data_IF_101858251654
#
_entry.id   IF_101858251654
#
_cell.length_a   1.000
_cell.length_b   1.000
_cell.length_c   1.000
_cell.angle_alpha   90.00
_cell.angle_beta   90.00
_cell.angle_gamma   90.00
#
_symmetry.space_group_name_H-M   'P 1'
#
loop_
_entity.id
_entity.type
_entity.pdbx_description
1 polymer ?
#
# COMPACT_ATOMS: atom_id res chain seq x y z
N UNK A 1 5.98 -27.92 -0.47
CA UNK A 1 4.52 -27.26 -0.68
C UNK A 1 3.74 -27.96 -0.06
N UNK A 2 2.38 -27.05 0.93
CA UNK A 2 1.38 -26.85 1.26
C UNK A 2 0.59 -26.39 1.37
N UNK A 3 -0.38 -26.37 1.29
CA UNK A 3 -2.04 -25.54 1.47
C UNK A 3 -2.63 -25.44 3.08
N UNK A 4 -2.87 -24.46 3.60
CA UNK A 4 -3.42 -24.40 5.15
C UNK A 4 -4.81 -23.25 4.59
N UNK A 5 -5.74 -24.25 4.85
CA UNK A 5 -7.16 -23.58 4.48
C UNK A 5 -7.72 -22.49 6.23
N UNK A 6 -8.69 -21.52 6.00
CA UNK A 6 -9.02 -21.14 7.51
C UNK A 6 -10.51 -20.93 6.25
N UNK A 7 -11.18 -21.50 7.17
CA UNK A 7 -12.69 -21.45 7.11
C UNK A 7 -13.48 -20.17 7.72
N UNK A 8 -14.03 -19.35 7.56
CA UNK A 8 -14.55 -17.92 7.43
C UNK A 8 -16.33 -18.18 8.31
N UNK A 9 -16.90 -17.36 9.25
CA UNK A 9 -18.27 -17.86 9.57
C UNK A 9 -19.01 -17.68 8.79
N UNK A 10 -18.83 -17.42 7.58
CA UNK A 10 -19.74 -16.47 6.64
C UNK A 10 -19.55 -18.15 5.32
N UNK A 11 -19.21 -19.10 5.46
CA UNK A 11 -18.29 -20.34 4.33
C UNK A 11 -17.56 -20.39 3.38
N UNK A 12 -16.37 -18.51 3.70
CA UNK A 12 -15.30 -18.68 2.49
C UNK A 12 -14.63 -18.93 3.08
N UNK A 13 -13.64 -20.19 1.93
CA UNK A 13 -12.25 -20.89 2.18
C UNK A 13 -11.24 -19.51 1.62
N UNK A 14 -10.12 -19.33 2.84
CA UNK A 14 -9.46 -18.56 2.12
C UNK A 14 -7.77 -19.29 2.13
N UNK A 15 -7.08 -20.12 1.13
CA UNK A 15 -6.19 -20.54 0.84
C UNK A 15 -4.92 -19.83 1.27
N UNK A 16 -3.85 -20.41 2.20
CA UNK A 16 -2.42 -20.11 2.01
C UNK A 16 -1.58 -21.36 1.67
N UNK A 17 -0.53 -20.95 0.27
CA UNK A 17 -0.12 -21.96 0.12
C UNK A 17 1.41 -21.03 0.53
N UNK A 18 2.01 -22.34 0.90
CA UNK A 18 3.38 -21.76 1.95
C UNK A 18 4.53 -23.29 1.46
N UNK A 19 5.55 -23.35 1.29
CA UNK A 19 6.75 -24.06 1.25
C UNK A 19 7.40 -23.91 3.02
N UNK A 20 7.26 -23.57 3.88
CA UNK A 20 7.21 -23.53 5.10
C UNK A 20 6.51 -24.80 5.66
N UNK A 21 7.05 -26.15 5.72
CA UNK A 21 7.12 -27.00 6.60
C UNK A 21 7.32 -27.38 8.50
N UNK A 22 8.37 -26.20 8.79
CA UNK A 22 8.84 -26.21 9.91
C UNK A 22 7.91 -25.48 10.62
N UNK A 23 7.26 -24.84 10.49
CA UNK A 23 5.54 -23.98 11.01
C UNK A 23 4.27 -25.06 11.18
N UNK A 24 3.65 -24.68 12.23
CA UNK A 24 2.39 -25.18 12.89
C UNK A 24 1.38 -24.57 11.93
N UNK A 25 0.24 -25.22 11.35
CA UNK A 25 -1.06 -24.92 10.77
C UNK A 25 -1.46 -23.07 11.29
N UNK A 26 -1.75 -23.29 12.64
CA UNK A 26 -2.47 -21.93 13.38
C UNK A 26 -1.04 -20.50 13.31
N UNK A 27 0.07 -21.51 13.19
CA UNK A 27 1.19 -20.29 12.84
C UNK A 27 1.28 -19.47 11.73
N UNK A 28 1.07 -20.09 10.66
CA UNK A 28 0.65 -20.28 9.19
C UNK A 28 -0.33 -19.06 8.75
N UNK A 29 -1.61 -19.60 9.33
CA UNK A 29 -2.87 -19.00 9.39
C UNK A 29 -2.55 -17.35 10.64
N UNK A 30 -2.18 -17.25 11.59
CA UNK A 30 -1.70 -16.22 12.08
C UNK A 30 -1.13 -15.16 11.86
N UNK A 31 0.22 -15.80 11.20
CA UNK A 31 1.32 -14.72 10.32
C UNK A 31 0.28 -14.19 8.87
N UNK A 32 -0.53 -14.99 8.39
CA UNK A 32 -0.95 -14.22 6.66
C UNK A 32 -2.24 -13.56 7.39
N UNK A 33 -2.84 -13.83 8.25
CA UNK A 33 -3.92 -13.48 8.94
C UNK A 33 -3.79 -11.59 9.44
N UNK A 34 -2.64 -11.87 10.25
CA UNK A 34 -2.18 -10.55 10.69
C UNK A 34 -1.33 -9.64 9.82
N UNK A 35 -0.85 -10.11 8.40
CA UNK A 35 -0.57 -9.50 7.53
C UNK A 35 -1.20 -8.53 6.87
N UNK A 36 -2.57 -8.60 6.85
CA UNK A 36 -3.97 -8.05 6.57
C UNK A 36 -3.92 -6.37 7.68
N UNK A 37 -3.50 -6.66 8.82
CA UNK A 37 -3.69 -6.06 9.32
C UNK A 37 -2.52 -4.68 9.11
N UNK A 38 -1.17 -5.14 8.74
CA UNK A 38 -0.23 -4.19 8.22
C UNK A 38 -1.19 -3.85 6.95
N UNK A 39 -1.48 -3.86 5.93
CA UNK A 39 -2.07 -3.39 4.72
C UNK A 39 -3.09 -2.62 4.98
N UNK A 40 -4.26 -2.75 6.03
CA UNK A 40 -4.59 -1.62 6.95
C UNK A 40 -3.96 -0.92 7.46
N UNK A 41 -3.05 -0.82 8.14
CA UNK A 41 -2.43 -0.02 8.54
C UNK A 41 -1.98 1.17 7.57
N UNK A 42 -1.01 0.92 6.72
CA UNK A 42 -0.80 1.32 5.47
C UNK A 42 -1.78 2.36 4.82
N UNK A 43 -3.06 1.74 4.67
CA UNK A 43 -4.10 2.18 3.82
C UNK A 43 -4.53 3.01 4.54
N UNK A 44 -4.57 2.97 5.67
CA UNK A 44 -5.50 3.71 7.18
C UNK A 44 -4.69 5.44 7.39
N UNK A 45 -3.13 4.71 7.19
CA UNK A 45 -1.99 6.17 7.79
C UNK A 45 -2.07 7.15 6.35
N UNK A 46 -2.61 6.03 5.14
CA UNK A 46 -2.09 7.14 3.95
C UNK A 46 -3.41 7.87 3.83
N UNK A 47 -4.55 7.61 4.37
CA UNK A 47 -5.96 8.64 3.85
C UNK A 47 -6.19 9.74 5.71
N UNK A 48 -5.28 9.17 6.51
CA UNK A 48 -6.13 10.02 7.52
C UNK A 48 -4.85 10.99 8.50
N UNK A 49 -3.38 10.05 8.05
CA UNK A 49 -2.16 10.92 8.86
C UNK A 49 -1.10 11.31 7.64
N UNK A 50 -1.74 11.01 6.46
CA UNK A 50 -0.79 11.74 5.11
C UNK A 50 0.56 10.87 4.98
N UNK A 51 0.95 9.80 5.37
CA UNK A 51 1.71 8.81 5.35
C UNK A 51 2.75 9.51 4.35
N UNK A 52 2.12 9.46 3.13
CA UNK A 52 3.39 9.75 1.87
C UNK A 52 3.60 11.25 1.56
N UNK A 53 2.98 12.05 2.55
CA UNK A 53 3.41 13.38 2.18
C UNK A 53 4.65 13.86 2.20
N UNK A 54 5.76 14.51 1.89
CA UNK A 54 6.84 15.13 1.96
C UNK A 54 7.50 16.01 2.63
N UNK A 55 7.29 15.54 3.76
CA UNK A 55 7.52 16.72 5.18
C UNK A 55 8.84 18.31 4.02
N UNK A 56 9.64 17.62 3.53
CA UNK A 56 10.83 18.57 3.37
C UNK A 56 10.84 18.52 1.69
N UNK A 57 11.40 19.03 1.07
CA UNK A 57 11.90 19.64 -0.82
C UNK A 57 13.85 19.20 -0.50
N UNK A 58 14.58 19.81 1.02
CA UNK A 58 15.70 19.45 0.93
C UNK A 58 16.33 18.32 0.06
N UNK A 59 17.53 18.10 0.15
CA UNK A 59 18.51 16.97 -0.45
C UNK A 59 19.60 16.72 0.02
N UNK A 60 19.92 15.51 0.68
CA UNK A 60 21.30 14.89 0.64
C UNK A 60 21.83 14.25 -0.56
N UNK A 61 23.60 13.84 -0.04
CA UNK A 61 24.50 13.34 -1.20
C UNK A 61 23.73 12.16 -1.00
N UNK A 62 23.37 10.98 -2.03
CA UNK A 62 22.87 9.59 -1.91
C UNK A 62 24.28 8.56 -2.84
N UNK A 63 23.99 7.79 -2.18
CA UNK A 63 25.27 6.71 -3.05
C UNK A 63 25.16 6.23 -4.45
N UNK A 64 26.94 6.96 -5.00
CA UNK A 64 26.78 6.63 -6.48
C UNK A 64 26.91 5.58 -6.75
N UNK A 65 27.28 4.21 -6.29
CA UNK A 65 27.55 2.51 -5.86
C UNK A 65 25.84 2.08 -6.03
N UNK A 66 25.21 2.96 -5.52
CA UNK A 66 23.52 2.21 -5.34
C UNK A 66 23.15 1.86 -6.71
N UNK A 67 23.25 0.41 -6.88
CA UNK A 67 22.76 -0.70 -7.35
C UNK A 67 21.02 0.08 -8.17
N UNK A 68 21.25 -0.10 -9.43
CA UNK A 68 19.63 -0.09 -10.15
C UNK A 68 19.31 -1.01 -11.07
N UNK A 69 18.46 -0.68 -11.64
CA UNK A 69 17.91 -1.57 -12.80
C UNK A 69 18.45 -0.92 -14.07
N UNK A 70 18.77 -2.13 -14.59
CA UNK A 70 19.69 -1.27 -16.13
C UNK A 70 18.95 -0.26 -17.33
N UNK A 71 18.43 0.64 -17.42
CA UNK A 71 17.78 1.22 -18.39
C UNK A 71 17.96 0.85 -19.55
N UNK A 72 18.67 0.53 -20.16
CA UNK A 72 18.99 -0.07 -21.83
C UNK A 72 18.23 -1.60 -21.32
N UNK A 73 18.47 -2.47 -20.04
CA UNK A 73 17.70 -3.93 -20.40
C UNK A 73 15.81 -3.63 -20.62
N UNK A 74 15.68 -2.58 -19.95
CA UNK A 74 14.20 -2.10 -19.79
C UNK A 74 14.10 -1.57 -21.60
N UNK A 75 14.43 -1.16 -21.76
CA UNK A 75 14.26 -0.25 -23.61
C UNK A 75 14.33 -1.77 -24.47
N UNK A 76 15.76 -2.67 -24.45
CA UNK A 76 15.56 -3.51 -25.26
C UNK A 76 14.25 -4.80 -24.71
N UNK A 77 13.99 -4.87 -23.86
CA UNK A 77 12.81 -5.52 -23.17
C UNK A 77 11.52 -5.23 -24.27
N UNK A 78 11.53 -3.52 -24.19
CA UNK A 78 9.83 -3.33 -24.74
C UNK A 78 10.25 -3.05 -26.12
N UNK A 79 11.23 -2.96 -26.97
CA UNK A 79 11.83 -3.21 -28.14
C UNK A 79 11.15 -4.73 -28.63
N UNK A 80 11.79 -6.03 -27.68
CA UNK A 80 11.49 -7.28 -27.87
C UNK A 80 9.95 -7.42 -27.51
N UNK A 81 9.45 -7.07 -26.77
CA UNK A 81 7.31 -7.41 -26.58
C UNK A 81 7.23 -6.59 -27.93
N UNK A 82 7.62 -5.76 -28.55
CA UNK A 82 7.04 -4.87 -29.88
C UNK A 82 7.50 -6.02 -30.58
N UNK A 83 8.42 -6.73 -31.37
CA UNK A 83 8.70 -7.63 -32.24
C UNK A 83 8.07 -8.56 -32.07
N UNK A 84 8.11 -9.60 -30.58
CA UNK A 84 7.04 -10.58 -30.68
C UNK A 84 5.69 -10.35 -30.73
N UNK A 85 4.98 -9.17 -30.39
CA UNK A 85 3.89 -8.41 -30.81
C UNK A 85 3.33 -8.83 -32.55
N UNK A 86 4.23 -8.21 -32.99
CA UNK A 86 4.30 -8.38 -34.50
C UNK A 86 4.55 -9.77 -35.29
N UNK A 87 5.60 -10.18 -34.72
CA UNK A 87 5.75 -11.96 -35.13
C UNK A 87 4.41 -12.69 -35.02
N UNK A 88 4.11 -12.65 -33.95
CA UNK A 88 2.75 -13.29 -33.78
C UNK A 88 1.73 -12.94 -34.77
N UNK A 89 1.06 -11.41 -34.83
CA UNK A 89 0.42 -11.05 -35.40
C UNK A 89 0.75 -11.51 -37.20
N UNK A 90 2.07 -11.38 -37.28
CA UNK A 90 2.45 -12.13 -38.85
C UNK A 90 2.46 -13.41 -39.12
N UNK A 91 2.69 -14.47 -38.03
CA UNK A 91 2.24 -15.94 -37.50
C UNK A 91 1.02 -15.82 -38.25
N UNK A 92 -0.01 -15.34 -37.19
CA UNK A 92 -1.22 -15.68 -37.29
C UNK A 92 -1.91 -15.15 -38.84
N UNK A 93 -1.53 -13.88 -39.93
CA UNK A 93 -1.55 -13.87 -40.64
C UNK A 93 -1.38 -14.66 -41.56
N UNK A 94 -0.12 -15.52 -41.80
CA UNK A 94 0.12 -16.49 -42.18
C UNK A 94 -0.21 -17.60 -41.97
N UNK A 95 -0.87 -18.30 -41.25
CA UNK A 95 -1.53 -19.11 -40.74
C UNK A 95 -3.03 -19.20 -41.51
N UNK A 96 -3.77 -17.95 -41.12
CA UNK A 96 -5.21 -18.09 -41.92
C UNK A 96 -4.90 -18.31 -43.49
N UNK A 97 -3.88 -17.96 -43.92
CA UNK A 97 -3.98 -17.91 -45.82
C UNK A 97 -3.30 -18.83 -45.75
N UNK A 98 -2.96 -19.69 -44.31
CA UNK A 98 -2.71 -21.05 -45.17
C UNK A 98 -3.61 -21.97 -44.73
N UNK A 99 -4.75 -21.65 -44.09
CA UNK A 99 -6.10 -22.56 -43.90
C UNK A 99 -6.85 -21.77 -44.76
N UNK A 100 -6.84 -20.51 -45.09
CA UNK A 100 -7.92 -20.54 -45.98
C UNK A 100 -7.74 -20.70 -47.59
N UNK A 101 -6.57 -21.40 -47.73
CA UNK A 101 -6.21 -21.61 -48.91
C UNK A 101 -7.35 -22.75 -49.81
N UNK A 102 -8.02 -22.42 -50.84
CA UNK A 102 -8.80 -23.23 -51.42
C UNK A 102 -8.02 -24.77 -52.05
N UNK A 103 -7.89 -25.81 -51.43
CA UNK A 103 -7.17 -27.04 -52.10
C UNK A 103 -6.89 -26.97 -53.42
N UNK A 104 -8.31 -26.64 -54.38
CA UNK A 104 -8.30 -26.70 -55.94
C UNK A 104 -7.27 -25.71 -56.73
N UNK A 105 -6.88 -24.31 -56.25
CA UNK A 105 -6.33 -23.51 -56.67
C UNK A 105 -4.35 -23.81 -56.49
N UNK A 106 -4.03 -24.54 -55.25
CA UNK A 106 -2.69 -24.39 -55.01
C UNK A 106 -2.73 -25.65 -54.49
N UNK A 107 -2.19 -26.79 -55.22
CA UNK A 107 -1.78 -27.99 -54.78
C UNK A 107 -0.28 -28.43 -54.09
N UNK A 108 0.29 -27.84 -54.14
CA UNK A 108 1.42 -27.41 -53.48
C UNK A 108 2.24 -26.40 -52.73
N UNK A 109 2.71 -26.99 -51.87
CA UNK A 109 3.49 -25.86 -50.05
C UNK A 109 4.04 -24.79 -51.24
N UNK A 110 4.98 -25.26 -52.32
CA UNK A 110 6.07 -24.24 -53.31
C UNK A 110 5.21 -23.34 -53.38
N UNK A 111 4.22 -23.47 -53.61
CA UNK A 111 3.42 -22.59 -54.64
C UNK A 111 2.42 -21.66 -53.47
N UNK A 112 1.89 -22.09 -52.53
CA UNK A 112 1.80 -20.89 -51.60
C UNK A 112 2.53 -20.11 -50.47
N UNK A 113 4.18 -21.05 -50.65
CA UNK A 113 5.45 -20.11 -50.00
C UNK A 113 5.69 -19.00 -51.15
N UNK A 114 5.43 -19.13 -52.46
CA UNK A 114 6.11 -18.25 -53.15
C UNK A 114 4.84 -16.84 -53.36
N UNK A 115 3.22 -17.46 -53.09
CA UNK A 115 2.39 -16.14 -53.49
C UNK A 115 2.70 -15.55 -52.08
N UNK A 116 3.20 -16.07 -50.88
CA UNK A 116 3.26 -15.65 -49.63
C UNK A 116 4.36 -15.00 -49.06
N UNK A 117 5.65 -15.01 -50.06
CA UNK A 117 6.73 -15.08 -50.14
C UNK A 117 6.88 -13.31 -49.34
N UNK A 118 6.74 -12.57 -49.25
CA UNK A 118 7.06 -11.30 -48.69
C UNK A 118 6.55 -11.46 -47.07
N UNK A 119 5.32 -12.20 -46.39
CA UNK A 119 4.88 -12.64 -45.45
C UNK A 119 5.53 -13.37 -44.70
N UNK A 120 6.20 -14.66 -45.54
CA UNK A 120 7.60 -15.33 -44.91
C UNK A 120 8.68 -14.60 -45.16
N UNK A 121 8.99 -13.52 -45.66
CA UNK A 121 10.32 -12.90 -45.63
C UNK A 121 10.15 -11.89 -43.90
N UNK A 122 8.83 -11.26 -43.84
CA UNK A 122 8.56 -10.63 -42.76
C UNK A 122 9.03 -11.60 -41.50
N UNK A 123 8.29 -12.61 -41.71
CA UNK A 123 8.34 -13.35 -40.38
C UNK A 123 10.05 -14.01 -39.92
N UNK A 124 10.93 -13.80 -41.13
CA UNK A 124 12.00 -14.58 -41.08
C UNK A 124 12.57 -13.33 -40.47
N UNK A 125 12.78 -11.82 -41.00
CA UNK A 125 13.33 -11.20 -40.40
C UNK A 125 12.88 -10.62 -39.17
N UNK A 126 11.49 -10.86 -38.39
CA UNK A 126 11.15 -10.51 -37.23
C UNK A 126 12.03 -11.59 -36.51
N UNK A 127 12.02 -12.54 -36.77
CA UNK A 127 12.67 -14.05 -36.19
C UNK A 127 13.81 -13.73 -35.13
N UNK A 128 14.64 -13.51 -36.99
CA UNK A 128 16.36 -13.28 -36.73
C UNK A 128 16.52 -12.05 -35.69
N UNK A 129 15.79 -10.77 -36.00
CA UNK A 129 15.76 -9.66 -34.76
C UNK A 129 15.11 -10.05 -33.05
N UNK A 130 14.32 -10.79 -32.97
CA UNK A 130 13.95 -10.93 -32.05
C UNK A 130 15.17 -12.28 -31.33
N UNK A 131 16.15 -12.83 -31.96
CA UNK A 131 17.05 -13.18 -31.58
C UNK A 131 18.31 -12.14 -31.22
N UNK A 132 18.65 -11.71 -31.99
CA UNK A 132 19.42 -10.37 -31.82
C UNK A 132 18.95 -10.01 -30.67
N UNK A 133 18.07 -9.41 -30.13
CA UNK A 133 17.45 -8.85 -28.78
C UNK A 133 17.24 -9.24 -28.01
N UNK A 134 17.13 -11.02 -28.13
CA UNK A 134 17.45 -11.81 -27.14
C UNK A 134 18.93 -11.85 -26.54
N UNK A 135 19.85 -11.91 -27.92
CA UNK A 135 21.02 -12.12 -27.27
C UNK A 135 22.12 -10.58 -26.71
N UNK A 136 21.48 -9.59 -27.56
CA UNK A 136 22.32 -8.14 -27.05
C UNK A 136 21.54 -7.93 -25.39
N UNK A 137 20.30 -8.42 -25.14
CA UNK A 137 20.16 -8.26 -23.53
C UNK A 137 20.29 -9.23 -22.98
N UNK A 138 20.90 -10.08 -22.97
CA UNK A 138 21.39 -11.19 -22.54
C UNK A 138 22.80 -10.74 -22.00
N UNK A 139 23.69 -10.10 -23.26
CA UNK A 139 25.23 -9.12 -23.45
C UNK A 139 24.94 -8.50 -21.95
N UNK A 140 24.00 -7.57 -21.61
CA UNK A 140 23.68 -6.76 -20.43
C UNK A 140 23.62 -6.92 -18.99
N UNK A 141 24.40 -6.06 -17.98
CA UNK A 141 24.13 -6.66 -16.81
C UNK A 141 22.46 -6.06 -16.82
N UNK A 142 22.04 -6.57 -16.05
CA UNK A 142 20.72 -6.46 -15.11
C UNK A 142 20.72 -5.51 -14.52
N UNK A 143 21.75 -5.17 -13.80
CA UNK A 143 21.56 -3.92 -12.84
C UNK A 143 23.17 -3.42 -12.94
N UNK A 144 23.41 -1.79 -12.65
CA UNK A 144 23.79 -0.67 -13.26
C UNK A 144 24.31 -0.13 -11.61
N UNK A 145 25.46 0.25 -11.63
CA UNK A 145 25.21 1.58 -10.36
C UNK A 145 24.15 2.86 -11.08
N UNK A 146 24.23 4.02 -10.18
CA UNK A 146 23.06 4.99 -10.40
C UNK A 146 23.94 5.17 -11.10
N UNK A 147 25.08 6.09 -10.69
CA UNK A 147 26.33 6.67 -11.08
C UNK A 147 26.46 6.73 -12.77
N UNK A 148 26.50 5.25 -13.58
CA UNK A 148 26.18 4.82 -14.91
C UNK A 148 25.27 5.39 -15.12
N UNK A 149 23.95 5.44 -14.95
CA UNK A 149 22.74 5.85 -15.75
C UNK A 149 22.09 7.62 -15.20
N UNK A 150 22.89 8.56 -14.28
CA UNK A 150 22.78 9.77 -14.38
C UNK A 150 24.00 10.72 -14.93
N UNK A 151 25.06 10.32 -15.96
CA UNK A 151 25.48 10.79 -16.43
C UNK A 151 26.62 11.97 -16.12
N UNK A 152 27.04 11.82 -15.07
CA UNK A 152 27.89 12.77 -14.10
C UNK A 152 26.70 13.93 -13.26
N UNK A 153 25.59 14.28 -13.65
CA UNK A 153 24.62 14.72 -12.60
C UNK A 153 24.40 14.33 -11.16
N UNK A 154 24.30 15.45 -10.23
CA UNK A 154 24.55 14.98 -8.64
C UNK A 154 23.54 13.73 -7.94
N UNK A 155 24.09 12.85 -7.79
CA UNK A 155 22.83 11.64 -7.46
C UNK A 155 22.82 11.95 -5.85
N UNK A 156 21.54 12.61 -5.73
CA UNK A 156 20.64 12.83 -4.42
C UNK A 156 19.40 11.98 -4.45
N UNK A 157 19.10 11.84 -2.56
CA UNK A 157 17.79 11.95 -2.29
C UNK A 157 17.12 12.90 -1.24
N UNK A 158 15.97 12.94 -1.20
CA UNK A 158 15.40 13.27 -0.16
C UNK A 158 16.25 13.44 1.11
N UNK A 159 16.40 14.74 2.27
CA UNK A 159 16.63 14.42 3.14
C UNK A 159 15.42 13.21 4.21
N UNK A 160 16.17 12.49 4.72
CA UNK A 160 15.66 11.63 5.57
C UNK A 160 15.19 11.77 7.13
N UNK A 161 16.06 12.80 8.13
CA UNK A 161 15.57 12.35 9.37
C UNK A 161 14.19 13.12 9.45
N UNK A 162 13.89 14.27 9.00
CA UNK A 162 12.48 14.72 8.94
C UNK A 162 11.32 14.13 8.80
N UNK A 163 11.57 13.18 7.71
CA UNK A 163 11.21 12.43 7.39
C UNK A 163 10.57 10.90 8.57
N UNK A 164 11.77 10.65 8.98
CA UNK A 164 11.55 9.51 9.75
C UNK A 164 10.87 9.68 11.30
N UNK A 165 11.25 11.38 11.74
CA UNK A 165 10.41 12.01 12.46
C UNK A 165 9.30 12.05 12.70
N UNK A 166 8.81 12.29 11.49
CA UNK A 166 7.75 12.94 11.08
C UNK A 166 6.87 11.45 11.06
N UNK A 167 7.15 10.82 10.92
CA UNK A 167 6.58 9.05 10.52
C UNK A 167 6.34 8.25 11.73
N UNK A 168 7.65 8.68 12.60
CA UNK A 168 7.58 8.02 14.30
C UNK A 168 6.71 8.66 14.74
N UNK A 169 6.32 10.16 14.76
CA UNK A 169 5.13 10.81 15.24
C UNK A 169 4.18 9.95 15.09
N UNK A 170 3.62 9.70 13.58
CA UNK A 170 2.54 9.71 12.95
C UNK A 170 2.03 7.77 13.48
N UNK A 171 2.94 7.30 13.52
CA UNK A 171 2.84 6.16 14.14
C UNK A 171 2.90 6.31 15.41
N UNK A 172 3.17 6.40 16.19
CA UNK A 172 2.85 6.98 17.60
C UNK A 172 1.08 6.97 17.53
N UNK A 173 0.92 8.23 17.11
CA UNK A 173 -0.54 8.75 16.90
C UNK A 173 -1.49 7.46 16.49
N UNK A 174 -0.96 6.92 15.49
CA UNK A 174 -2.23 5.89 15.07
C UNK A 174 -1.86 4.90 15.62
N UNK A 175 -1.24 4.32 16.92
CA UNK A 175 -1.09 3.31 17.73
C UNK A 175 -1.94 3.67 19.17
N UNK A 176 -1.80 5.03 19.28
CA UNK A 176 -2.54 5.63 20.64
C UNK A 176 -4.39 5.57 19.90
N UNK A 177 -4.90 6.06 19.33
CA UNK A 177 -5.97 6.27 17.81
C UNK A 177 -6.51 4.59 17.85
N UNK A 178 -5.84 3.74 17.91
CA UNK A 178 -5.79 2.44 17.35
C UNK A 178 -6.35 1.72 18.98
N UNK A 179 -5.47 2.08 19.89
CA UNK A 179 -6.38 1.97 21.52
C UNK A 179 -7.06 2.43 21.75
N UNK A 180 -7.02 3.65 21.64
CA UNK A 180 -8.49 4.50 21.98
C UNK A 180 -9.98 3.95 21.37
N UNK A 181 -9.93 3.65 19.88
CA UNK A 181 -10.79 3.12 19.05
C UNK A 181 -11.10 1.66 20.06
N UNK A 182 -10.06 0.64 20.04
CA UNK A 182 -10.74 -0.25 20.74
C UNK A 182 -11.24 -0.40 22.16
N UNK A 183 -10.72 0.49 22.70
CA UNK A 183 -11.49 1.14 24.20
C UNK A 183 -12.85 1.40 24.13
N UNK A 184 -13.37 2.02 23.20
CA UNK A 184 -14.74 2.76 22.77
C UNK A 184 -15.36 1.33 21.78
N UNK A 185 -15.08 0.49 21.16
CA UNK A 185 -15.56 0.15 20.07
C UNK A 185 -16.76 -0.79 20.88
N UNK A 186 -16.47 -1.77 21.84
CA UNK A 186 -17.37 -2.17 22.95
C UNK A 186 -18.81 -1.95 22.73
N UNK A 187 -18.58 -0.13 22.80
CA UNK A 187 -19.64 0.64 23.32
C UNK A 187 -20.54 1.30 22.28
N UNK A 188 -19.91 0.36 20.93
CA UNK A 188 -20.69 1.20 19.86
C UNK A 188 -20.98 -0.22 18.78
N UNK A 189 -22.27 -0.41 18.47
CA UNK A 189 -22.49 -1.00 17.44
C UNK A 189 -21.75 -1.64 16.23
N UNK A 190 -21.52 -1.44 15.47
CA UNK A 190 -20.29 -1.88 14.50
C UNK A 190 -18.79 -1.24 14.99
N UNK A 191 -18.16 -2.57 15.45
CA UNK A 191 -16.90 -2.24 16.31
C UNK A 191 -15.56 -1.80 15.76
N UNK A 192 -15.19 -2.03 14.56
CA UNK A 192 -14.29 -1.25 13.74
C UNK A 192 -14.10 0.10 13.00
N UNK A 193 -15.03 -0.15 12.64
CA UNK A 193 -14.99 1.07 11.35
C UNK A 193 -15.75 2.40 11.93
N UNK A 194 -16.94 2.44 12.67
CA UNK A 194 -17.37 3.05 13.35
C UNK A 194 -16.45 3.63 14.70
N UNK A 195 -16.00 2.97 15.60
CA UNK A 195 -14.69 3.27 16.48
C UNK A 195 -13.87 4.50 16.30
N UNK A 196 -12.96 4.34 14.95
CA UNK A 196 -12.54 5.17 14.06
C UNK A 196 -13.06 6.37 13.78
N UNK A 197 -14.14 6.31 12.74
CA UNK A 197 -14.38 7.60 12.46
C UNK A 197 -15.33 8.19 14.14
N UNK A 198 -15.84 8.07 14.91
CA UNK A 198 -16.00 8.25 16.31
C UNK A 198 -14.44 9.14 17.14
N UNK A 199 -13.61 8.30 16.44
CA UNK A 199 -12.23 9.12 17.74
C UNK A 199 -12.22 10.25 16.55
N UNK A 200 -11.87 10.12 15.43
CA UNK A 200 -11.86 11.19 14.29
C UNK A 200 -12.29 12.21 15.04
N UNK A 201 -14.18 12.18 15.10
CA UNK A 201 -15.11 13.05 15.37
C UNK A 201 -14.37 14.06 16.53
N UNK A 202 -14.02 13.07 17.70
CA UNK A 202 -13.46 13.47 19.47
C UNK A 202 -12.29 14.45 19.12
N UNK A 203 -11.05 13.83 18.35
CA UNK A 203 -10.16 14.95 17.87
C UNK A 203 -10.35 16.30 17.12
N UNK A 204 -11.65 16.16 16.78
CA UNK A 204 -11.91 17.41 16.18
C UNK A 204 -13.04 18.37 16.95
N UNK A 205 -13.61 17.67 18.09
CA UNK A 205 -13.86 18.30 18.98
C UNK A 205 -14.07 19.35 19.82
N UNK A 206 -14.72 20.92 19.56
CA UNK A 206 -14.11 21.75 20.56
C UNK A 206 -13.98 21.42 22.17
N UNK A 207 -12.89 22.45 22.56
CA UNK A 207 -12.86 21.58 24.33
C UNK A 207 -12.88 22.66 24.75
N UNK A 208 -12.67 23.13 26.37
CA UNK A 208 -12.54 24.30 26.72
C UNK A 208 -11.16 23.66 27.59
N UNK A 209 -9.84 24.18 28.14
CA UNK A 209 -9.10 23.78 28.89
C UNK A 209 -8.95 25.08 30.26
N UNK A 210 -9.56 24.09 31.21
CA UNK A 210 -9.49 24.70 32.62
C UNK A 210 -8.34 24.52 33.56
N UNK A 211 -7.55 25.42 33.31
CA UNK A 211 -6.20 25.44 34.43
C UNK A 211 -6.53 24.92 36.01
N UNK A 212 -6.57 24.46 36.86
CA UNK A 212 -6.89 24.21 38.58
C UNK A 212 -5.25 24.47 38.83
N UNK A 213 -4.62 25.23 39.69
CA UNK A 213 -3.69 25.60 39.56
C UNK A 213 -3.24 25.00 41.56
N UNK A 214 -4.47 24.96 42.08
CA UNK A 214 -4.40 25.43 43.63
C UNK A 214 -4.99 23.20 43.86
N UNK A 215 -5.64 22.43 42.97
CA UNK A 215 -5.86 21.51 42.96
C UNK A 215 -4.37 20.39 41.93
N UNK A 216 -3.58 21.41 41.38
CA UNK A 216 -2.71 20.35 40.46
C UNK A 216 -3.43 20.09 39.11
N UNK A 217 -4.55 20.69 38.50
CA UNK A 217 -5.27 19.56 37.51
C UNK A 217 -5.70 20.52 36.03
N UNK A 218 -5.67 19.84 35.04
CA UNK A 218 -5.92 20.56 33.82
C UNK A 218 -7.18 19.57 33.57
N UNK A 219 -8.13 20.60 33.86
CA UNK A 219 -9.55 19.70 32.56
C UNK A 219 -9.53 20.14 31.30
N UNK A 220 -9.73 19.42 30.73
CA UNK A 220 -10.10 19.22 29.48
C UNK A 220 -11.77 18.73 29.20
N UNK A 221 -12.03 19.26 29.34
CA UNK A 221 -13.86 19.90 28.93
C UNK A 221 -13.90 19.63 27.42
N UNK A 222 -14.50 18.39 27.00
CA UNK A 222 -15.04 17.86 25.64
C UNK A 222 -16.50 18.79 25.19
N UNK A 223 -16.55 19.49 24.26
CA UNK A 223 -17.80 19.70 23.75
C UNK A 223 -18.90 18.45 23.31
N UNK A 224 -20.73 19.00 23.88
CA UNK A 224 -21.34 17.96 23.27
C UNK A 224 -21.47 17.86 22.12
N UNK A 225 -21.49 16.59 21.60
CA UNK A 225 -21.53 16.03 20.38
C UNK A 225 -23.23 15.91 19.79
N UNK A 226 -23.52 15.67 18.11
CA UNK A 226 -24.78 15.68 18.03
C UNK A 226 -25.81 14.56 18.36
N UNK A 227 -25.26 13.97 18.70
CA UNK A 227 -26.25 12.77 18.99
C UNK A 227 -26.55 12.05 20.37
N UNK A 228 -27.26 11.53 21.22
CA UNK A 228 -27.25 11.01 22.80
C UNK A 228 -26.20 9.88 23.00
N UNK A 229 -26.29 8.87 21.87
CA UNK A 229 -25.19 7.87 21.77
C UNK A 229 -23.93 8.38 21.51
N UNK A 230 -23.39 9.23 20.82
CA UNK A 230 -22.23 9.68 20.46
C UNK A 230 -21.84 10.55 22.30
N UNK A 231 -22.61 11.28 22.62
CA UNK A 231 -22.35 11.80 24.35
C UNK A 231 -21.76 10.69 24.81
N UNK A 232 -23.02 9.44 24.73
CA UNK A 232 -22.83 8.45 25.97
C UNK A 232 -21.01 7.94 25.95
N UNK A 233 -20.78 7.58 24.55
CA UNK A 233 -19.48 7.02 24.43
C UNK A 233 -17.91 8.32 24.67
N UNK A 234 -18.54 9.46 24.53
CA UNK A 234 -17.58 10.11 24.84
C UNK A 234 -17.42 10.54 26.18
N UNK A 235 -18.60 10.43 27.16
CA UNK A 235 -18.47 10.50 28.38
C UNK A 235 -17.75 9.54 29.34
N UNK A 236 -17.99 7.91 28.62
CA UNK A 236 -17.63 6.74 28.94
C UNK A 236 -15.81 6.66 28.82
N UNK A 237 -15.60 7.21 27.05
CA UNK A 237 -14.23 7.75 26.98
C UNK A 237 -13.45 8.50 27.87
N UNK A 238 -14.17 9.91 28.39
CA UNK A 238 -13.40 10.64 29.36
C UNK A 238 -13.07 9.88 30.78
N UNK A 239 -13.98 8.76 30.91
CA UNK A 239 -13.72 8.03 32.61
C UNK A 239 -12.68 7.06 32.20
N UNK A 240 -12.49 6.91 31.24
CA UNK A 240 -11.09 6.02 31.17
C UNK A 240 -9.80 6.08 31.47
N UNK A 241 -9.28 7.52 31.00
CA UNK A 241 -8.03 8.42 30.93
C UNK A 241 -8.43 9.11 32.16
N UNK A 242 -9.04 9.23 33.00
CA UNK A 242 -9.34 9.77 34.33
C UNK A 242 -8.15 9.09 35.44
N UNK A 243 -7.91 7.61 34.79
CA UNK A 243 -6.99 7.03 36.46
C UNK A 243 -5.99 7.05 35.19
N UNK A 244 -5.31 7.22 34.13
CA UNK A 244 -4.21 7.41 34.08
C UNK A 244 -3.48 9.15 34.19
N UNK A 245 -2.32 8.64 35.19
CA UNK A 245 -1.98 10.34 36.02
C UNK A 245 -1.13 10.87 35.01
N UNK A 246 -1.87 11.26 33.87
CA UNK A 246 -0.43 11.89 32.48
C UNK A 246 -0.50 13.72 33.10
N UNK A 247 0.40 14.03 33.01
CA UNK A 247 0.94 15.43 33.09
C UNK A 247 0.69 16.39 32.01
N UNK A 248 0.56 17.35 31.77
CA UNK A 248 0.25 18.15 30.72
C UNK A 248 1.86 18.77 30.56
N UNK A 249 2.21 18.56 28.77
CA UNK A 249 3.50 19.00 28.92
C UNK A 249 4.32 20.16 29.32
N UNK A 250 5.39 20.11 29.82
CA UNK A 250 5.78 21.49 30.52
C UNK A 250 5.02 21.70 31.40
N UNK A 251 4.25 21.23 32.38
CA UNK A 251 4.07 21.93 33.67
C UNK A 251 3.77 20.22 34.29
N UNK A 252 3.36 21.14 35.58
CA UNK A 252 3.05 19.87 36.72
C UNK A 252 1.50 19.29 37.16
N UNK A 253 0.91 20.24 36.03
CA UNK A 253 -0.75 19.94 36.06
C UNK A 253 -1.10 18.44 35.54
N UNK A 254 -1.81 17.63 36.31
CA UNK A 254 -2.29 16.59 35.68
C UNK A 254 -3.73 16.80 34.80
N UNK A 255 -3.25 16.08 34.02
CA UNK A 255 -4.70 16.24 32.84
C UNK A 255 -5.83 15.14 33.36
N UNK A 256 -7.11 15.85 33.65
CA UNK A 256 -8.41 14.96 33.40
C UNK A 256 -9.25 15.56 32.41
N UNK A 257 -10.11 14.82 31.69
CA UNK A 257 -11.24 14.64 30.50
C UNK A 257 -12.25 14.45 31.38
N UNK A 258 -13.09 15.72 30.76
CA UNK A 258 -15.06 15.52 31.01
C UNK A 258 -15.56 15.70 29.88
N UNK A 259 -16.78 15.23 29.48
CA UNK A 259 -17.44 15.31 28.99
C UNK A 259 -18.56 16.48 28.95
N UNK A 260 -19.16 17.53 28.36
CA UNK A 260 -20.03 18.05 29.11
C UNK A 260 -21.10 17.29 28.41
N UNK A 261 -22.09 17.93 29.52
CA UNK A 261 -23.40 17.01 29.54
C UNK A 261 -24.23 17.68 28.65
N UNK A 262 -25.37 17.27 27.91
CA UNK A 262 -26.03 17.73 26.96
C UNK A 262 -27.22 18.23 27.46
N UNK A 263 -27.40 19.59 27.75
CA UNK A 263 -28.57 20.25 28.27
C UNK A 263 -29.85 19.23 27.72
N UNK A 264 -30.56 18.63 29.07
CA UNK A 264 -31.60 17.89 28.89
C UNK A 264 -32.65 18.49 27.95
N UNK A 265 -32.52 18.38 26.89
CA UNK A 265 -33.82 19.22 25.51
C UNK A 265 -34.85 19.59 26.08
N UNK A 266 -35.31 20.51 26.28
CA UNK A 266 -36.85 20.84 26.27
C UNK A 266 -37.62 20.24 25.62
N UNK A 267 -38.99 19.41 25.99
CA UNK A 267 -39.45 18.53 25.50
C UNK A 267 -40.28 19.25 24.05
#
# INVERSE_FOLDING_TARGET
MREVRRLCDDGHQTSVVTTRRDLSLETVALRIFSRWQQENFFRYMRHEFALDHLPTTAVEPADPGRSVPNPEVKEKRRELCRVKAKLTKAEQAYGRKAHDNPEKERRTVRGFKISHAELGREIKELRATRMRLEAEMGALPPRVPVSEVMDGEPIVRLERERKIITDTLKMVAYRAETQLANLVGPLLPYREDEARTFMRKVFNLPADLLPDHQQGTLVVRLHSMTTPRDNRALAALCAVPGDLKVRYPGTTLRIVLEATQAAPGSQ
#
